data_IF_457557327056
#
_entry.id   IF_457557327056
#
_cell.length_a   1.000
_cell.length_b   1.000
_cell.length_c   1.000
_cell.angle_alpha   90.00
_cell.angle_beta   90.00
_cell.angle_gamma   90.00
#
_symmetry.space_group_name_H-M   'P 1'
#
loop_
_entity.id
_entity.type
_entity.pdbx_description
1 polymer ?
#
# COMPACT_ATOMS: atom_id res chain seq x y z
N UNK A 1 7.96 -21.22 -19.29
CA UNK A 1 7.26 -22.22 -20.20
C UNK A 1 8.85 -22.28 -21.23
N UNK A 2 9.70 -21.66 -21.62
CA UNK A 2 10.79 -21.55 -22.28
C UNK A 2 12.09 -22.06 -22.56
N UNK A 3 12.00 -22.91 -21.51
CA UNK A 3 13.51 -23.48 -21.25
C UNK A 3 13.88 -24.77 -21.89
N UNK A 4 12.67 -25.43 -22.21
CA UNK A 4 12.90 -27.13 -22.82
C UNK A 4 13.34 -26.58 -23.92
N UNK A 5 12.45 -25.47 -24.74
CA UNK A 5 13.16 -25.01 -26.62
C UNK A 5 13.72 -24.19 -26.62
N UNK A 6 14.46 -23.84 -25.58
CA UNK A 6 15.71 -23.02 -25.38
C UNK A 6 17.30 -23.90 -25.26
N UNK A 7 16.91 -24.65 -24.51
CA UNK A 7 18.02 -25.92 -24.59
C UNK A 7 17.87 -27.08 -25.66
N UNK A 8 16.55 -27.49 -26.40
CA UNK A 8 16.14 -28.30 -27.17
C UNK A 8 16.76 -29.70 -26.28
N UNK A 9 15.64 -29.82 -25.53
CA UNK A 9 16.04 -30.66 -24.01
C UNK A 9 14.36 -30.73 -24.05
N UNK A 10 13.70 -32.18 -23.60
CA UNK A 10 12.12 -32.84 -23.41
C UNK A 10 11.88 -32.36 -21.67
N UNK A 11 10.79 -31.04 -21.66
CA UNK A 11 9.98 -31.11 -20.66
C UNK A 11 10.38 -31.87 -19.50
N UNK A 12 10.31 -33.30 -19.22
CA UNK A 12 10.33 -34.25 -18.30
C UNK A 12 11.71 -34.21 -17.24
N UNK A 13 12.67 -33.92 -18.42
CA UNK A 13 14.45 -33.82 -18.60
C UNK A 13 14.46 -32.71 -17.67
N UNK A 14 14.08 -31.76 -18.05
CA UNK A 14 14.21 -30.45 -17.61
C UNK A 14 13.93 -30.31 -16.23
N UNK A 15 12.62 -30.42 -16.08
CA UNK A 15 11.50 -30.93 -14.58
C UNK A 15 12.56 -31.68 -13.38
N UNK A 16 12.78 -32.87 -14.06
CA UNK A 16 14.10 -33.94 -13.33
C UNK A 16 15.21 -33.06 -12.90
N UNK A 17 15.91 -32.55 -13.52
CA UNK A 17 17.44 -31.73 -13.66
C UNK A 17 16.36 -30.77 -12.36
N UNK A 18 15.89 -29.76 -12.70
CA UNK A 18 15.67 -28.50 -11.47
C UNK A 18 15.38 -28.99 -10.52
N UNK A 19 14.64 -30.27 -10.18
CA UNK A 19 14.67 -30.96 -8.96
C UNK A 19 15.93 -30.85 -8.08
N UNK A 20 16.85 -31.98 -8.96
CA UNK A 20 18.11 -31.85 -8.30
C UNK A 20 18.89 -31.09 -7.91
N UNK A 21 18.72 -29.90 -8.98
CA UNK A 21 19.40 -28.54 -8.79
C UNK A 21 19.07 -28.02 -7.44
N UNK A 22 17.56 -28.00 -7.29
CA UNK A 22 17.01 -27.57 -6.13
C UNK A 22 17.08 -27.86 -4.96
N UNK A 23 17.35 -29.43 -4.86
CA UNK A 23 17.79 -30.35 -3.91
C UNK A 23 19.60 -30.25 -3.37
N UNK A 24 20.05 -29.61 -4.42
CA UNK A 24 21.51 -29.73 -4.30
C UNK A 24 22.19 -28.21 -3.92
N UNK A 25 21.49 -27.67 -4.10
CA UNK A 25 21.38 -26.22 -3.64
C UNK A 25 20.67 -24.99 -3.26
N UNK A 26 19.94 -25.20 -2.21
CA UNK A 26 18.35 -24.74 -1.96
C UNK A 26 18.64 -23.16 -1.77
N UNK A 27 19.94 -22.94 -1.29
CA UNK A 27 19.73 -21.48 -0.98
C UNK A 27 19.90 -20.29 -2.31
N UNK A 28 20.18 -21.42 -3.78
CA UNK A 28 20.48 -20.52 -4.83
C UNK A 28 19.51 -21.12 -5.86
N UNK A 29 19.00 -22.06 -5.97
CA UNK A 29 17.78 -22.27 -6.57
C UNK A 29 16.22 -22.85 -5.81
N UNK A 30 15.32 -22.11 -5.89
CA UNK A 30 13.80 -22.28 -5.46
C UNK A 30 13.36 -23.39 -6.34
N UNK A 31 12.45 -23.90 -5.63
CA UNK A 31 10.97 -24.82 -6.75
C UNK A 31 9.97 -24.16 -6.36
N UNK A 32 9.23 -23.61 -6.80
CA UNK A 32 7.37 -22.96 -6.34
C UNK A 32 6.55 -23.53 -7.75
N UNK A 33 5.78 -24.13 -7.24
CA UNK A 33 4.80 -24.61 -8.32
C UNK A 33 5.46 -25.15 -10.14
N UNK A 34 6.67 -25.92 -9.90
CA UNK A 34 7.25 -26.55 -11.16
C UNK A 34 8.03 -25.50 -11.96
N UNK A 35 8.28 -24.42 -11.14
CA UNK A 35 9.07 -23.09 -11.56
C UNK A 35 9.89 -23.17 -10.86
N UNK A 36 11.60 -22.95 -11.60
CA UNK A 36 12.66 -22.71 -10.67
C UNK A 36 13.04 -21.19 -10.93
N UNK A 37 12.91 -20.70 -9.43
CA UNK A 37 13.62 -19.43 -9.36
C UNK A 37 14.69 -18.88 -8.39
N UNK A 38 15.14 -18.09 -8.56
CA UNK A 38 16.67 -17.41 -8.11
C UNK A 38 15.76 -16.75 -7.06
N UNK A 39 17.19 -16.45 -5.69
CA UNK A 39 16.72 -15.63 -4.98
C UNK A 39 16.80 -13.95 -5.44
N UNK A 40 16.98 -13.88 -6.32
CA UNK A 40 17.78 -12.73 -6.98
C UNK A 40 16.21 -12.21 -7.69
N UNK A 41 15.94 -12.94 -7.94
CA UNK A 41 14.48 -12.74 -8.66
C UNK A 41 13.24 -11.85 -7.48
N UNK A 42 13.22 -12.53 -6.47
CA UNK A 42 12.91 -11.78 -5.35
C UNK A 42 13.10 -10.61 -4.53
N UNK A 43 14.27 -10.43 -4.87
CA UNK A 43 15.79 -8.93 -4.40
C UNK A 43 14.88 -7.81 -5.62
N UNK A 44 14.54 -8.06 -7.23
CA UNK A 44 14.50 -7.03 -7.68
C UNK A 44 12.98 -6.82 -7.75
N UNK A 45 11.86 -7.89 -7.45
CA UNK A 45 10.53 -7.79 -7.14
C UNK A 45 10.38 -6.53 -5.97
N UNK A 46 11.38 -7.30 -4.77
CA UNK A 46 10.93 -6.66 -3.68
C UNK A 46 11.32 -5.00 -4.06
N UNK A 47 12.41 -4.79 -4.79
CA UNK A 47 12.53 -3.26 -5.70
C UNK A 47 11.73 -2.75 -6.31
N UNK A 48 11.24 -3.42 -7.28
CA UNK A 48 10.24 -3.03 -7.92
C UNK A 48 8.81 -2.85 -7.01
N UNK A 49 8.26 -3.68 -5.97
CA UNK A 49 7.51 -3.29 -5.14
C UNK A 49 7.80 -2.15 -3.96
N UNK A 50 8.87 -1.67 -3.78
CA UNK A 50 9.72 -0.32 -2.73
C UNK A 50 9.60 0.84 -4.12
N UNK A 51 9.65 0.63 -5.52
CA UNK A 51 9.36 2.05 -6.05
C UNK A 51 7.90 2.29 -6.15
N UNK A 52 6.80 0.89 -6.27
CA UNK A 52 5.51 0.95 -6.05
C UNK A 52 5.31 1.66 -5.13
N UNK A 53 5.90 1.70 -3.98
CA UNK A 53 5.23 2.00 -2.67
C UNK A 53 6.22 3.70 -2.29
N UNK A 54 7.03 3.84 -3.00
CA UNK A 54 7.22 5.49 -2.78
C UNK A 54 6.66 6.03 -3.85
N UNK A 55 5.78 5.44 -5.01
CA UNK A 55 4.82 6.44 -6.00
C UNK A 55 3.37 6.46 -4.88
N UNK A 56 3.01 5.01 -4.64
CA UNK A 56 1.63 5.26 -3.88
C UNK A 56 1.26 5.40 -2.65
N UNK A 57 2.54 4.96 -1.76
CA UNK A 57 2.68 5.02 -0.68
C UNK A 57 2.11 3.99 0.04
N UNK A 58 1.23 2.82 -0.57
CA UNK A 58 0.55 1.84 -0.02
C UNK A 58 0.37 0.77 -1.04
N UNK A 59 0.12 -0.57 -0.55
CA UNK A 59 -0.21 -1.60 -1.84
C UNK A 59 -0.52 -2.97 -1.13
N UNK A 60 -1.64 -3.36 -2.06
CA UNK A 60 -2.57 -4.54 -1.38
C UNK A 60 -2.01 -5.95 -1.79
N UNK A 61 -1.20 -6.65 -0.88
CA UNK A 61 -0.61 -7.74 -1.52
C UNK A 61 -1.10 -8.87 -2.18
N UNK A 62 -2.43 -8.86 -2.45
CA UNK A 62 -3.51 -9.20 -3.36
C UNK A 62 -3.53 -8.80 -4.73
N UNK A 63 -3.04 -7.94 -4.92
CA UNK A 63 -3.09 -7.49 -6.17
C UNK A 63 -1.70 -7.52 -7.00
N UNK A 64 -0.28 -7.30 -5.83
CA UNK A 64 0.68 -8.25 -6.60
C UNK A 64 1.00 -9.53 -6.81
N UNK A 65 0.33 -10.48 -5.58
CA UNK A 65 -0.02 -11.65 -6.22
C UNK A 65 -0.43 -11.97 -7.48
N UNK A 66 -1.13 -11.42 -8.38
CA UNK A 66 -1.85 -11.37 -9.32
C UNK A 66 -1.32 -10.93 -10.34
N UNK A 67 -0.52 -9.31 -10.27
CA UNK A 67 0.43 -9.16 -11.01
C UNK A 67 1.64 -10.41 -11.38
N UNK A 68 2.16 -10.83 -10.57
CA UNK A 68 3.51 -11.45 -10.29
C UNK A 68 3.24 -13.13 -10.52
N UNK A 69 2.16 -13.16 -10.92
CA UNK A 69 1.25 -14.79 -10.98
C UNK A 69 2.04 -15.43 -9.69
N UNK A 70 2.04 -15.12 -8.43
CA UNK A 70 2.60 -15.78 -7.06
C UNK A 70 1.60 -16.12 -6.32
N UNK A 71 1.65 -17.39 -5.26
CA UNK A 71 0.58 -17.05 -3.99
C UNK A 71 0.90 -15.98 -3.04
N UNK A 72 -0.37 -15.12 -2.67
CA UNK A 72 0.21 -14.08 -1.27
C UNK A 72 0.71 -14.76 -0.45
N UNK A 73 0.64 -15.91 -0.02
CA UNK A 73 1.95 -16.80 1.65
C UNK A 73 3.07 -16.58 0.86
N UNK A 74 3.45 -16.95 -0.10
CA UNK A 74 4.64 -16.95 -0.80
C UNK A 74 5.24 -15.25 -0.65
N UNK A 75 4.38 -15.18 -1.66
CA UNK A 75 5.04 -13.43 -1.46
C UNK A 75 5.37 -12.13 -0.13
N UNK A 76 4.07 -13.20 0.95
CA UNK A 76 4.46 -12.32 2.32
C UNK A 76 5.64 -13.01 3.16
N UNK A 77 5.84 -13.80 2.62
CA UNK A 77 7.37 -14.95 3.58
C UNK A 77 8.43 -14.32 2.83
N UNK A 78 8.46 -14.20 1.16
CA UNK A 78 9.72 -13.74 0.87
C UNK A 78 9.72 -12.16 0.93
N UNK A 79 8.87 -11.36 0.98
CA UNK A 79 8.85 -10.17 1.25
C UNK A 79 9.02 -9.65 2.69
N UNK A 80 8.84 -10.31 3.54
CA UNK A 80 8.92 -10.11 4.32
C UNK A 80 10.62 -10.34 5.31
N UNK A 81 10.68 -11.43 4.80
CA UNK A 81 12.30 -11.59 4.51
C UNK A 81 13.47 -10.77 4.60
N UNK A 82 12.84 -9.67 3.41
CA UNK A 82 13.45 -8.64 2.58
C UNK A 82 12.76 -7.05 3.23
N UNK A 83 12.32 -7.06 3.97
CA UNK A 83 11.73 -6.22 5.27
C UNK A 83 13.33 -5.91 5.87
N UNK A 84 13.60 -4.28 5.27
CA UNK A 84 14.64 -3.48 6.32
C UNK A 84 15.84 -3.29 5.41
N UNK A 85 15.97 -4.37 4.29
CA UNK A 85 17.06 -4.48 3.54
C UNK A 85 17.08 -4.05 2.15
N UNK A 86 15.75 -4.25 1.41
CA UNK A 86 15.39 -3.61 0.12
C UNK A 86 14.56 -3.06 -0.03
N UNK A 87 13.63 -3.36 1.36
CA UNK A 87 12.33 -2.69 1.49
C UNK A 87 12.22 -1.91 3.21
N UNK A 88 11.74 -0.87 2.70
CA UNK A 88 11.48 -0.12 3.83
C UNK A 88 9.79 0.42 3.93
N UNK A 89 9.30 -0.91 4.09
CA UNK A 89 7.83 -0.66 4.32
C UNK A 89 7.41 -1.87 5.59
N UNK A 90 6.25 -1.56 5.83
CA UNK A 90 5.43 -2.79 6.59
C UNK A 90 4.23 -3.28 6.23
N UNK A 91 3.99 -4.79 6.77
CA UNK A 91 2.83 -5.39 6.33
C UNK A 91 1.86 -5.75 7.05
N UNK A 92 1.12 -5.40 7.08
CA UNK A 92 -0.09 -5.65 8.31
C UNK A 92 -1.07 -6.42 7.27
N UNK A 93 -2.20 -6.76 8.24
CA UNK A 93 -3.66 -7.66 7.68
C UNK A 93 -3.34 -7.44 5.69
N UNK A 94 -2.37 -8.35 5.48
CA UNK A 94 -1.77 -7.90 3.33
C UNK A 94 -2.00 -6.49 2.69
N UNK A 95 -1.84 -5.81 3.76
CA UNK A 95 -1.19 -4.25 2.62
C UNK A 95 0.30 -3.74 3.30
N UNK A 96 0.85 -3.63 2.39
CA UNK A 96 2.02 -3.42 2.55
C UNK A 96 2.02 -1.42 2.34
N UNK A 97 2.07 -0.93 3.23
CA UNK A 97 2.86 0.62 3.33
C UNK A 97 4.31 0.87 4.01
N UNK A 98 4.52 2.53 3.74
CA UNK A 98 5.31 2.93 4.09
C UNK A 98 5.52 3.83 4.73
N UNK A 99 5.88 4.08 6.21
CA UNK A 99 5.98 5.06 7.45
C UNK A 99 6.14 6.22 6.94
N UNK A 100 5.78 6.78 5.53
CA UNK A 100 6.13 7.94 5.50
C UNK A 100 4.71 7.91 5.15
N UNK A 101 3.76 7.35 4.21
CA UNK A 101 2.33 7.18 3.95
C UNK A 101 1.29 7.51 5.14
N UNK A 102 2.34 6.48 6.40
CA UNK A 102 1.44 6.92 7.79
C UNK A 102 1.62 8.45 8.34
N UNK A 103 2.71 8.46 8.23
CA UNK A 103 2.83 9.90 8.91
C UNK A 103 1.83 11.09 8.18
N UNK A 104 1.65 11.17 6.72
CA UNK A 104 0.93 11.82 6.59
C UNK A 104 -0.52 11.58 6.17
N UNK A 105 -0.68 10.64 6.56
CA UNK A 105 -2.15 10.40 6.94
C UNK A 105 -2.70 11.01 8.14
N UNK A 106 -1.41 10.55 9.21
CA UNK A 106 -1.50 10.84 10.63
C UNK A 106 -1.49 12.63 10.57
N UNK A 107 -0.76 13.45 9.65
CA UNK A 107 -0.90 14.72 9.56
C UNK A 107 -1.89 15.72 9.05
N UNK A 108 -2.82 14.48 8.15
CA UNK A 108 -4.21 14.87 7.60
C UNK A 108 -5.61 15.12 8.64
N UNK A 109 -5.00 14.06 9.01
CA UNK A 109 -6.15 13.74 10.62
C UNK A 109 -6.40 14.16 11.45
N UNK A 110 -4.95 14.72 11.41
CA UNK A 110 -4.43 16.10 12.74
C UNK A 110 -5.06 17.66 12.22
N UNK A 111 -4.50 17.57 11.31
CA UNK A 111 -5.57 18.81 10.78
C UNK A 111 -7.08 19.12 10.50
N UNK A 112 -7.42 18.03 9.82
CA UNK A 112 -9.03 18.11 10.36
C UNK A 112 -9.70 18.44 11.55
N UNK A 113 -8.93 17.10 12.57
CA UNK A 113 -9.81 17.14 13.75
C UNK A 113 -8.98 19.00 14.52
N UNK A 114 -8.04 18.99 14.37
CA UNK A 114 -7.75 20.63 14.41
C UNK A 114 -8.23 21.60 14.54
N UNK A 115 -9.10 21.64 13.08
CA UNK A 115 -9.90 22.03 12.45
C UNK A 115 -11.79 22.27 12.82
N UNK A 116 -11.63 20.99 13.07
CA UNK A 116 -12.77 20.68 14.18
C UNK A 116 -13.20 21.11 14.99
N UNK A 117 -11.91 20.87 15.81
CA UNK A 117 -12.12 21.53 17.14
C UNK A 117 -11.87 22.75 17.52
N UNK A 118 -11.45 23.49 16.32
CA UNK A 118 -11.40 24.94 16.50
C UNK A 118 -12.39 26.26 16.61
N UNK A 119 -12.08 26.78 17.36
CA UNK A 119 -13.08 28.10 18.11
C UNK A 119 -13.53 28.58 16.09
N UNK A 120 -14.47 28.73 15.69
CA UNK A 120 -15.37 29.09 14.65
C UNK A 120 -15.56 30.15 14.93
N UNK A 121 -15.54 31.63 14.40
CA UNK A 121 -15.84 33.12 14.95
C UNK A 121 -17.49 32.62 14.18
N UNK A 122 -18.71 33.10 15.04
CA UNK A 122 -20.12 33.02 14.55
C UNK A 122 -19.88 33.48 13.33
N UNK A 123 -19.37 34.57 12.79
CA UNK A 123 -19.37 35.39 11.61
C UNK A 123 -19.09 34.34 10.89
N UNK A 124 -18.38 33.45 10.78
CA UNK A 124 -17.33 32.28 9.98
C UNK A 124 -18.49 31.05 9.78
N UNK A 125 -19.36 30.40 10.83
CA UNK A 125 -20.27 30.10 10.88
C UNK A 125 -21.55 30.10 9.73
N UNK A 126 -21.97 31.23 10.09
CA UNK A 126 -23.05 32.18 9.53
C UNK A 126 -22.97 31.82 8.63
N UNK A 127 -21.88 31.97 7.26
CA UNK A 127 -21.42 32.72 6.15
C UNK A 127 -21.06 31.30 5.82
N UNK A 128 -21.12 29.97 6.16
CA UNK A 128 -19.90 29.29 5.52
C UNK A 128 -21.48 28.07 5.69
N UNK A 129 -22.25 27.78 6.72
CA UNK A 129 -23.07 26.62 6.79
C UNK A 129 -24.54 27.44 6.56
N UNK A 130 -24.63 28.54 6.77
CA UNK A 130 -26.05 29.09 6.45
C UNK A 130 -26.46 30.04 4.93
N UNK A 131 -25.12 29.80 4.29
CA UNK A 131 -25.15 30.52 2.84
C UNK A 131 -25.23 31.99 3.11
N UNK A 132 -24.93 33.26 4.19
CA UNK A 132 -25.87 33.98 4.55
C UNK A 132 -25.22 35.21 3.90
N UNK A 133 -24.33 34.69 3.00
CA UNK A 133 -23.46 35.80 2.01
C UNK A 133 -23.89 37.05 1.04
N UNK A 134 -24.98 37.33 1.27
CA UNK A 134 -26.34 38.51 0.31
C UNK A 134 -27.75 38.58 1.20
N UNK A 135 -27.61 38.00 2.36
CA UNK A 135 -29.49 38.39 3.29
C UNK A 135 -28.90 39.33 3.85
N UNK A 136 -28.96 40.59 3.71
CA UNK A 136 -29.24 42.04 4.59
C UNK A 136 -30.11 42.05 5.75
N UNK A 137 -29.48 42.52 6.55
CA UNK A 137 -30.27 43.27 7.73
C UNK A 137 -31.27 42.50 8.92
N UNK A 138 -31.89 41.28 8.22
CA UNK A 138 -32.71 40.78 9.18
C UNK A 138 -32.79 39.35 9.61
N UNK A 139 -31.92 38.88 8.74
CA UNK A 139 -31.59 37.30 8.76
C UNK A 139 -30.64 36.95 9.47
N UNK A 140 -29.34 37.86 9.57
CA UNK A 140 -28.36 38.03 10.13
C UNK A 140 -28.69 38.47 12.16
N UNK A 141 -29.77 38.83 12.88
CA UNK A 141 -30.21 39.44 13.99
C UNK A 141 -30.74 38.20 14.10
N UNK A 142 -31.34 37.12 13.80
CA UNK A 142 -32.38 36.14 13.74
C UNK A 142 -30.98 35.06 14.05
N UNK A 143 -30.17 34.92 13.45
CA UNK A 143 -28.87 33.78 13.52
C UNK A 143 -28.47 34.17 14.68
N UNK A 144 -28.14 35.64 15.17
CA UNK A 144 -27.37 35.84 16.42
C UNK A 144 -28.20 35.11 17.87
N UNK A 145 -29.63 35.85 17.49
CA UNK A 145 -30.41 35.75 18.89
C UNK A 145 -30.56 33.97 19.34
N UNK A 146 -30.66 33.16 17.89
CA UNK A 146 -30.88 31.76 18.20
C UNK A 146 -29.62 31.27 18.30
N UNK A 147 -28.72 31.62 18.15
CA UNK A 147 -26.87 31.50 18.47
C UNK A 147 -27.12 31.49 20.42
N UNK A 148 -27.35 32.62 20.52
CA UNK A 148 -27.43 32.88 21.94
C UNK A 148 -28.88 32.39 22.93
N UNK A 149 -29.56 31.58 22.34
CA UNK A 149 -30.50 30.74 22.92
C UNK A 149 -29.79 29.04 22.89
N UNK A 150 -28.65 28.83 21.70
CA UNK A 150 -28.14 27.76 22.37
C UNK A 150 -27.00 27.49 22.72
N UNK A 151 -26.12 28.62 23.83
CA UNK A 151 -25.05 29.10 23.88
C UNK A 151 -25.29 28.73 25.16
#
# INVERSE_FOLDING_TARGET
>A
VDLPNHLQVDLSHCQKQARILADEDPDRFLLVEEELITPQYFDGLAAEVGELLQETGQVALAELAVRFALSVDLLSQKLNQRMGTHLDAHLEGGLLYTPAYVARLAAQLRGALRAAASPLSVSAVSSQVLGTKKTGGTHAALVQSTLEELA
#
